data_IF_216945064445
#
_entry.id   IF_216945064445
#
_cell.length_a   1.000
_cell.length_b   1.000
_cell.length_c   1.000
_cell.angle_alpha   90.00
_cell.angle_beta   90.00
_cell.angle_gamma   90.00
#
_symmetry.space_group_name_H-M   'P 1'
#
loop_
_entity.id
_entity.type
_entity.pdbx_description
1 polymer ?
#
# COMPACT_ATOMS: atom_id res chain seq x y z
N UNK A 1 -24.01 -0.55 7.18
CA UNK A 1 -22.58 0.07 7.06
C UNK A 1 -21.56 -0.37 8.15
N UNK A 2 -20.54 -0.62 7.31
CA UNK A 2 -19.41 -1.00 7.91
C UNK A 2 -18.29 0.48 8.54
N UNK A 3 -18.34 0.07 10.35
CA UNK A 3 -17.76 1.49 11.05
C UNK A 3 -16.16 1.29 10.37
N UNK A 4 -15.84 2.55 11.11
CA UNK A 4 -14.29 3.29 11.08
C UNK A 4 -13.09 1.96 11.07
N UNK A 5 -13.67 1.40 12.09
CA UNK A 5 -12.56 0.21 13.18
C UNK A 5 -12.63 -0.82 12.29
N UNK A 6 -13.71 -1.51 12.08
CA UNK A 6 -14.05 -2.54 11.16
C UNK A 6 -13.20 -2.52 9.49
N UNK A 7 -13.19 -1.20 8.92
CA UNK A 7 -12.36 -1.24 7.78
C UNK A 7 -10.86 -0.89 8.28
N UNK A 8 -10.43 -0.62 9.45
CA UNK A 8 -8.96 -0.81 9.80
C UNK A 8 -8.69 -1.91 10.08
N UNK A 9 -9.36 -2.29 10.37
CA UNK A 9 -9.28 -4.04 11.19
C UNK A 9 -9.43 -5.26 9.74
N UNK A 10 -9.94 -4.79 8.68
CA UNK A 10 -10.34 -5.83 7.95
C UNK A 10 -9.10 -5.96 6.62
N UNK A 11 -8.46 -7.38 6.62
CA UNK A 11 -7.34 -7.72 5.93
C UNK A 11 -7.92 -7.82 4.28
N UNK A 12 -9.15 -7.78 4.04
CA UNK A 12 -9.70 -7.65 2.57
C UNK A 12 -8.83 -9.00 1.92
N UNK A 13 -8.17 -8.12 0.91
CA UNK A 13 -7.43 -9.23 0.01
C UNK A 13 -6.48 -10.06 0.53
N UNK A 14 -5.76 -9.41 1.51
CA UNK A 14 -4.42 -9.99 2.38
C UNK A 14 -4.40 -10.72 3.36
N UNK A 15 -3.62 -11.79 3.30
CA UNK A 15 -2.81 -12.68 4.16
C UNK A 15 -1.37 -11.64 4.45
N UNK A 16 -1.17 -12.02 5.98
CA UNK A 16 -0.19 -11.54 6.09
C UNK A 16 0.63 -12.99 7.03
N UNK A 17 1.89 -12.89 6.92
CA UNK A 17 2.76 -13.99 7.71
C UNK A 17 4.00 -13.24 8.11
N UNK A 18 5.33 -13.99 9.03
CA UNK A 18 6.24 -13.18 9.38
C UNK A 18 7.37 -13.41 8.10
N UNK A 19 6.94 -14.43 7.21
CA UNK A 19 8.16 -14.09 6.20
C UNK A 19 7.36 -13.50 5.10
N UNK A 20 6.03 -12.91 5.07
CA UNK A 20 5.34 -12.46 3.51
C UNK A 20 4.28 -12.09 3.80
N UNK A 21 3.80 -12.13 2.56
CA UNK A 21 2.08 -11.63 2.37
C UNK A 21 1.70 -12.64 1.26
N UNK A 22 0.19 -12.46 1.16
CA UNK A 22 -0.18 -13.09 -0.51
C UNK A 22 -1.65 -12.70 -0.46
N UNK A 23 -2.24 -11.99 -1.26
CA UNK A 23 -3.11 -11.75 -1.95
C UNK A 23 -3.74 -12.12 -2.98
N UNK A 24 -5.97 -11.97 -2.85
CA UNK A 24 -6.53 -12.49 -3.65
C UNK A 24 -6.87 -11.91 -4.83
N UNK A 25 -6.22 -11.82 -6.18
CA UNK A 25 -6.94 -10.73 -6.85
C UNK A 25 -7.24 -11.03 -8.52
N UNK A 26 -8.51 -11.02 -8.81
CA UNK A 26 -9.44 -11.33 -9.75
C UNK A 26 -9.22 -13.00 -9.66
N UNK A 27 -9.29 -13.59 -8.44
CA UNK A 27 -9.35 -15.40 -8.36
C UNK A 27 -8.11 -15.91 -8.75
N UNK A 28 -6.89 -15.03 -8.51
CA UNK A 28 -5.88 -15.66 -8.58
C UNK A 28 -5.02 -15.68 -7.05
N UNK A 29 -4.39 -16.41 -6.24
CA UNK A 29 -3.50 -15.97 -4.95
C UNK A 29 -2.18 -15.96 -5.71
N UNK A 30 -1.94 -14.53 -5.26
CA UNK A 30 -0.14 -14.23 -5.31
C UNK A 30 0.50 -14.24 -3.86
N UNK A 31 1.44 -15.34 -4.21
CA UNK A 31 2.65 -14.98 -2.64
C UNK A 31 3.61 -13.97 -2.65
N UNK A 32 4.05 -13.07 -2.24
CA UNK A 32 5.20 -12.96 -2.17
C UNK A 32 6.14 -12.51 -0.71
N UNK A 33 7.03 -12.73 -0.56
CA UNK A 33 7.98 -12.59 0.41
C UNK A 33 8.26 -10.73 0.82
N UNK A 34 8.86 -10.54 1.95
CA UNK A 34 9.31 -9.13 2.45
C UNK A 34 10.31 -9.02 1.58
N UNK A 35 11.38 -9.87 1.66
CA UNK A 35 12.55 -9.44 1.52
C UNK A 35 12.67 -9.60 -0.07
N UNK A 36 12.00 -10.28 -0.97
CA UNK A 36 11.58 -9.80 -2.43
C UNK A 36 11.16 -8.61 -2.53
N UNK A 37 10.75 -7.30 -2.14
CA UNK A 37 10.16 -6.30 -1.73
C UNK A 37 11.92 -5.65 -2.21
N UNK A 38 11.29 -4.37 -3.30
CA UNK A 38 12.96 -3.80 -3.80
C UNK A 38 12.78 -2.43 -3.42
N UNK A 39 11.36 -1.95 -3.55
CA UNK A 39 11.42 -0.32 -3.20
C UNK A 39 9.77 -0.63 -2.98
N UNK A 40 9.39 0.89 -2.44
CA UNK A 40 7.72 1.19 -2.19
C UNK A 40 7.70 2.38 -2.82
N UNK A 41 7.08 2.87 -3.98
CA UNK A 41 6.62 3.85 -4.22
C UNK A 41 4.65 4.23 -4.08
N UNK A 42 4.81 5.76 -3.42
CA UNK A 42 3.65 5.70 -3.27
C UNK A 42 3.17 7.29 -3.82
N UNK A 43 2.23 7.58 -4.40
CA UNK A 43 1.85 9.16 -5.23
C UNK A 43 -0.30 8.82 -4.87
N UNK A 44 -0.16 10.13 -5.40
CA UNK A 44 -1.80 10.93 -5.72
C UNK A 44 -1.98 10.86 -7.25
N UNK A 45 -3.24 10.38 -7.77
CA UNK A 45 -3.58 11.09 -8.92
C UNK A 45 -4.48 11.77 -8.50
N UNK A 46 -4.70 12.95 -9.28
CA UNK A 46 -5.76 13.92 -9.35
C UNK A 46 -6.53 13.37 -10.50
N UNK A 47 -7.74 12.50 -10.08
CA UNK A 47 -9.27 12.71 -11.01
C UNK A 47 -9.99 13.40 -10.85
N UNK A 48 -10.17 14.88 -10.94
CA UNK A 48 -10.61 15.77 -11.03
C UNK A 48 -11.85 16.04 -9.92
N UNK A 49 -12.32 15.06 -9.37
CA UNK A 49 -13.68 15.25 -8.38
C UNK A 49 -13.22 14.65 -7.07
N UNK A 50 -12.06 13.91 -7.14
CA UNK A 50 -11.15 13.02 -6.24
C UNK A 50 -9.67 12.77 -6.46
N UNK A 51 -8.85 12.76 -5.44
CA UNK A 51 -7.52 12.40 -5.78
C UNK A 51 -7.64 10.85 -5.03
N UNK A 52 -6.67 10.25 -5.13
CA UNK A 52 -6.37 8.76 -5.29
C UNK A 52 -5.15 8.42 -5.08
N UNK A 53 -5.09 7.43 -3.92
CA UNK A 53 -3.83 7.41 -3.23
C UNK A 53 -3.32 5.92 -3.95
N UNK A 54 -2.37 5.66 -4.01
CA UNK A 54 -1.69 4.87 -5.18
C UNK A 54 -0.20 4.16 -4.64
N UNK A 55 -0.01 2.75 -4.60
CA UNK A 55 0.88 2.20 -4.02
C UNK A 55 1.64 1.40 -4.97
N UNK A 56 2.70 1.78 -5.20
CA UNK A 56 3.68 0.49 -6.57
C UNK A 56 4.83 -0.35 -5.36
N UNK A 57 4.51 -1.44 -5.34
CA UNK A 57 5.25 -2.44 -4.25
C UNK A 57 6.45 -2.94 -5.81
N UNK A 58 7.75 -2.99 -5.49
CA UNK A 58 8.48 -3.48 -6.94
C UNK A 58 9.20 -4.36 -6.28
N UNK A 59 8.93 -5.65 -7.12
CA UNK A 59 10.15 -6.89 -6.82
C UNK A 59 11.14 -7.43 -7.85
N UNK A 60 12.30 -6.58 -7.88
CA UNK A 60 12.90 -6.48 -9.58
C UNK A 60 12.66 -5.81 -10.36
N UNK A 61 12.25 -6.63 -11.21
CA UNK A 61 11.16 -6.16 -12.76
C UNK A 61 9.98 -5.65 -13.12
N UNK A 62 9.57 -6.28 -12.20
CA UNK A 62 7.96 -6.02 -11.68
C UNK A 62 7.79 -5.86 -10.84
N UNK A 63 6.35 -5.03 -10.97
CA UNK A 63 5.57 -4.48 -9.61
C UNK A 63 4.35 -5.01 -9.76
N UNK A 64 3.49 -4.72 -8.21
CA UNK A 64 2.03 -4.77 -8.40
C UNK A 64 1.33 -3.37 -7.69
N UNK A 65 0.73 -3.17 -7.87
CA UNK A 65 -0.14 -1.20 -7.69
C UNK A 65 -1.48 -1.59 -6.87
N UNK A 66 -1.37 -1.01 -5.65
CA UNK A 66 -2.34 -1.46 -4.73
C UNK A 66 -2.90 0.47 -4.66
N UNK A 67 -4.21 0.62 -4.85
CA UNK A 67 -4.53 1.96 -4.48
C UNK A 67 -5.55 1.71 -3.26
N UNK A 68 -6.20 3.10 -2.24
CA UNK A 68 -6.62 3.28 -1.31
C UNK A 68 -7.81 2.64 -1.46
N UNK A 69 -8.55 2.43 -2.42
CA UNK A 69 -9.87 1.50 -2.68
C UNK A 69 -9.96 0.13 -2.34
N UNK A 70 -8.90 -0.63 -2.74
CA UNK A 70 -9.06 -1.87 -2.32
C UNK A 70 -9.07 -2.26 -1.09
N UNK A 71 -9.70 -3.43 -0.77
CA UNK A 71 -10.59 -4.28 0.48
C UNK A 71 -9.02 -4.35 0.80
N UNK A 72 -8.66 -3.82 2.36
CA UNK A 72 -7.76 -4.16 3.68
C UNK A 72 -6.71 -3.43 3.13
N UNK A 73 -6.96 -2.08 2.39
CA UNK A 73 -5.69 -1.24 1.95
C UNK A 73 -5.06 -0.87 3.60
N UNK A 74 -5.92 -0.12 4.67
CA UNK A 74 -5.08 0.11 5.91
C UNK A 74 -4.36 -0.81 7.14
N UNK A 75 -4.64 -1.96 6.20
CA UNK A 75 -3.96 -3.16 6.90
C UNK A 75 -2.75 -3.45 6.43
N UNK A 76 -2.59 -3.22 4.63
CA UNK A 76 -1.54 -3.44 4.01
C UNK A 76 -0.55 -2.45 4.92
N UNK A 77 -1.26 -1.19 4.81
CA UNK A 77 -0.19 0.00 4.53
C UNK A 77 0.22 -0.10 6.18
N UNK A 78 -0.77 -0.29 7.21
CA UNK A 78 0.20 -0.71 9.14
C UNK A 78 0.97 -1.61 8.70
N UNK A 79 0.70 -2.96 7.84
CA UNK A 79 1.84 -4.01 8.34
C UNK A 79 3.16 -3.43 7.66
N UNK A 80 3.22 -3.02 6.22
CA UNK A 80 4.43 -2.41 5.65
C UNK A 80 5.26 -1.28 6.69
N UNK A 81 4.13 -0.57 7.43
CA UNK A 81 5.36 0.45 8.60
C UNK A 81 5.61 -0.47 10.09
N UNK A 82 5.17 -1.58 10.12
CA UNK A 82 5.77 -2.57 11.01
C UNK A 82 6.90 -3.50 10.34
N UNK A 83 7.06 -3.74 9.44
CA UNK A 83 8.01 -4.61 8.82
C UNK A 83 9.44 -3.85 8.34
N UNK A 84 8.87 -2.47 7.61
CA UNK A 84 10.07 -1.96 7.30
C UNK A 84 9.91 -0.46 8.20
N UNK A 85 10.57 -0.58 9.52
CA UNK A 85 10.66 0.43 10.35
C UNK A 85 11.50 1.72 9.08
N UNK A 86 12.19 1.89 8.61
CA UNK A 86 12.69 3.15 8.25
C UNK A 86 11.16 3.72 7.17
N UNK A 87 10.40 3.09 6.83
CA UNK A 87 9.20 3.96 6.22
C UNK A 87 8.97 5.39 7.47
N UNK A 88 8.79 6.42 6.44
CA UNK A 88 8.30 7.74 7.52
C UNK A 88 6.78 7.15 7.70
N UNK A 89 6.94 7.48 9.06
CA UNK A 89 5.13 6.93 9.54
C UNK A 89 4.00 7.72 8.95
N UNK A 90 4.30 9.05 8.99
CA UNK A 90 3.33 10.14 8.24
C UNK A 90 2.94 10.10 7.08
N UNK A 91 3.73 8.91 5.86
CA UNK A 91 3.72 9.18 4.81
C UNK A 91 2.77 9.37 4.19
N UNK A 92 1.21 8.59 4.77
CA UNK A 92 0.10 8.72 4.10
C UNK A 92 -1.05 10.20 4.65
N UNK A 93 -0.29 10.79 5.49
CA UNK A 93 -1.01 12.29 6.15
C UNK A 93 -0.60 12.85 5.08
N UNK A 94 1.31 12.67 4.38
CA UNK A 94 1.90 13.60 3.65
C UNK A 94 1.43 13.34 2.20
N UNK A 95 0.88 12.75 1.92
CA UNK A 95 0.81 12.57 0.48
C UNK A 95 -0.37 12.98 -0.01
N UNK A 96 -1.19 13.26 0.49
CA UNK A 96 -2.78 13.56 0.39
C UNK A 96 -2.46 15.59 0.13
N UNK A 97 -1.90 15.51 0.16
CA UNK A 97 -1.06 17.41 0.70
C UNK A 97 -0.31 17.53 -0.53
N UNK A 98 -0.28 19.04 -1.29
CA UNK A 98 -1.35 19.84 -1.26
C UNK A 98 -2.85 18.96 -1.93
N UNK A 99 -4.21 19.01 -1.85
CA UNK A 99 -5.27 18.94 -2.68
C UNK A 99 -5.52 19.08 -3.89
N UNK A 100 -5.74 17.90 -4.77
CA UNK A 100 -6.08 18.06 -6.64
C UNK A 100 -5.15 18.47 -6.96
N UNK A 101 -3.98 17.77 -6.24
CA UNK A 101 -2.52 17.82 -7.26
C UNK A 101 -1.85 16.63 -7.36
N UNK A 102 -1.17 16.47 -8.13
CA UNK A 102 -0.10 14.73 -7.77
C UNK A 102 0.96 15.24 -7.51
N UNK A 103 1.32 13.55 -6.87
CA UNK A 103 2.44 13.83 -5.92
C UNK A 103 2.88 12.50 -5.83
N UNK A 104 4.35 12.61 -5.53
CA UNK A 104 5.11 11.05 -5.63
C UNK A 104 6.23 11.02 -4.41
N UNK A 105 6.08 9.84 -4.09
CA UNK A 105 7.59 9.73 -3.11
C UNK A 105 7.79 8.09 -2.78
N UNK A 106 9.15 8.05 -2.82
CA UNK A 106 9.72 6.42 -2.49
C UNK A 106 9.67 6.06 -0.94
N UNK A 107 9.01 5.60 -0.47
CA UNK A 107 8.91 5.22 0.72
C UNK A 107 9.88 4.57 1.30
N UNK A 108 10.11 3.44 0.42
CA UNK A 108 11.13 2.33 0.89
C UNK A 108 12.04 2.23 -0.77
N UNK A 109 13.11 2.31 0.14
CA UNK A 109 14.32 1.31 -1.26
C UNK A 109 15.41 0.76 -0.61
N UNK A 110 15.56 -0.77 -1.30
CA UNK A 110 16.18 -1.58 -0.84
C UNK A 110 18.04 -1.09 -1.12
N UNK A 111 18.96 -0.85 -0.44
CA UNK A 111 20.30 -0.57 -0.48
C UNK A 111 21.10 -2.36 -1.35
#
# INVERSE_FOLDING_TARGET
MISLEEKYNDPGIFNFNENGFSFNKDKTITEKKWNEIEEINVYKKDLLTVDLICMDIVFGETYITFTEDTIGWYHLVKKLKEIFTHIPKDWDSEIILPPFETSFKTIYKRE
#
